data_IF_228661597004
#
_entry.id   IF_228661597004
#
_cell.length_a   1.000
_cell.length_b   1.000
_cell.length_c   1.000
_cell.angle_alpha   90.00
_cell.angle_beta   90.00
_cell.angle_gamma   90.00
#
_symmetry.space_group_name_H-M   'P 1'
#
loop_
_entity.id
_entity.type
_entity.pdbx_description
1 polymer ?
#
# COMPACT_ATOMS: atom_id res chain seq x y z
N UNK A 1 -7.70 31.61 -10.91
CA UNK A 1 -6.75 30.82 -10.47
C UNK A 1 -7.11 29.51 -10.03
N UNK A 2 -8.19 29.13 -9.47
CA UNK A 2 -9.02 28.06 -9.61
C UNK A 2 -9.16 27.51 -10.74
N UNK A 3 -9.98 28.23 -11.59
CA UNK A 3 -9.91 27.74 -12.87
C UNK A 3 -9.08 27.47 -13.94
N UNK A 4 -7.38 28.12 -13.53
CA UNK A 4 -5.62 27.78 -14.41
C UNK A 4 -6.21 26.72 -14.11
N UNK A 5 -5.95 25.89 -12.67
CA UNK A 5 -5.64 24.80 -12.02
C UNK A 5 -6.44 24.17 -12.67
N UNK A 6 -7.73 23.98 -13.12
CA UNK A 6 -8.87 23.23 -13.35
C UNK A 6 -8.69 22.40 -14.62
N UNK A 7 -8.32 23.63 -15.48
CA UNK A 7 -7.84 23.20 -17.11
C UNK A 7 -6.73 22.80 -17.21
N UNK A 8 -5.56 22.91 -16.30
CA UNK A 8 -4.27 22.36 -16.54
C UNK A 8 -4.34 20.44 -15.91
N UNK A 9 -5.15 20.05 -15.23
CA UNK A 9 -5.62 18.75 -14.51
C UNK A 9 -6.35 18.26 -15.25
N UNK A 10 -7.61 18.71 -15.66
CA UNK A 10 -8.63 18.15 -16.79
C UNK A 10 -8.72 18.89 -18.04
N UNK A 11 -7.72 19.08 -18.91
CA UNK A 11 -7.70 19.40 -19.97
C UNK A 11 -9.36 19.24 -20.97
N UNK A 12 -9.76 20.02 -21.57
CA UNK A 12 -10.92 19.64 -22.52
C UNK A 12 -12.40 19.57 -21.68
N UNK A 13 -12.61 19.58 -20.50
CA UNK A 13 -13.11 19.32 -19.90
C UNK A 13 -14.34 20.12 -19.42
N UNK A 14 -15.06 20.00 -19.49
CA UNK A 14 -16.36 21.28 -19.07
C UNK A 14 -16.25 21.38 -17.69
N UNK A 15 -16.25 22.63 -17.39
CA UNK A 15 -15.89 23.22 -16.03
C UNK A 15 -16.65 22.80 -14.71
N UNK A 16 -18.21 22.53 -14.93
CA UNK A 16 -18.88 22.03 -14.06
C UNK A 16 -18.31 20.39 -13.64
N UNK A 17 -18.07 19.36 -14.67
CA UNK A 17 -17.26 18.10 -14.31
C UNK A 17 -16.00 18.25 -14.01
N UNK A 18 -15.28 19.15 -14.20
CA UNK A 18 -14.06 19.15 -14.27
C UNK A 18 -13.83 19.75 -12.11
N UNK A 19 -14.93 20.34 -11.89
CA UNK A 19 -15.43 21.20 -10.79
C UNK A 19 -15.71 19.62 -9.63
N UNK A 20 -16.52 18.75 -9.87
CA UNK A 20 -17.25 17.24 -9.85
C UNK A 20 -15.75 16.72 -9.55
N UNK A 21 -15.09 16.49 -10.40
CA UNK A 21 -13.85 15.75 -9.78
C UNK A 21 -12.64 16.43 -8.95
N UNK A 22 -12.19 17.39 -9.25
CA UNK A 22 -11.43 18.18 -8.10
C UNK A 22 -12.58 18.02 -6.44
N UNK A 23 -13.60 18.06 -6.81
CA UNK A 23 -14.01 17.63 -5.20
C UNK A 23 -14.13 16.01 -4.83
N UNK A 24 -14.28 15.15 -5.41
CA UNK A 24 -14.25 13.98 -5.36
C UNK A 24 -12.42 13.96 -5.41
N UNK A 25 -11.56 14.25 -6.15
CA UNK A 25 -9.87 13.59 -5.21
C UNK A 25 -9.69 14.42 -4.16
N UNK A 26 -10.30 15.94 -3.58
CA UNK A 26 -10.22 16.31 -2.43
C UNK A 26 -10.70 15.50 -1.59
N UNK A 27 -11.67 14.69 -1.89
CA UNK A 27 -12.13 13.26 -0.21
C UNK A 27 -11.43 12.07 -0.50
N UNK A 28 -10.75 11.78 -1.49
CA UNK A 28 -10.36 10.71 -2.30
C UNK A 28 -8.67 10.50 -1.62
N UNK A 29 -8.03 11.75 -1.59
CA UNK A 29 -6.78 12.27 -1.09
C UNK A 29 -6.76 12.18 0.09
N UNK A 30 -7.69 12.20 1.72
CA UNK A 30 -6.84 11.99 2.56
C UNK A 30 -7.58 10.29 2.87
N UNK A 31 -8.51 10.20 2.33
CA UNK A 31 -8.65 9.01 2.53
C UNK A 31 -7.61 7.51 1.84
N UNK A 32 -7.11 8.34 0.89
CA UNK A 32 -6.30 7.19 0.29
C UNK A 32 -4.87 7.57 1.47
N UNK A 33 -4.73 8.20 1.68
CA UNK A 33 -3.45 8.92 2.80
C UNK A 33 -3.62 7.85 4.56
N UNK A 34 -4.63 7.50 4.95
CA UNK A 34 -5.50 7.05 6.07
C UNK A 34 -4.95 5.75 5.38
N UNK A 35 -5.53 4.83 4.24
CA UNK A 35 -5.61 3.65 3.98
C UNK A 35 -4.16 3.08 3.53
N UNK A 36 -3.07 4.02 2.74
CA UNK A 36 -1.83 3.67 3.04
C UNK A 36 -1.32 3.07 4.62
N UNK A 37 -1.56 4.02 5.55
CA UNK A 37 -1.15 3.91 6.82
C UNK A 37 -1.89 2.84 7.09
N UNK A 38 -2.84 2.77 6.94
CA UNK A 38 -3.34 1.15 7.49
C UNK A 38 -2.70 -0.19 6.58
N UNK A 39 -2.37 -0.02 5.55
CA UNK A 39 -1.66 -1.27 4.42
C UNK A 39 -0.84 -1.07 4.98
N UNK A 40 -0.15 -0.15 5.31
CA UNK A 40 1.81 -0.33 5.71
C UNK A 40 1.59 -1.34 7.32
N UNK A 41 0.62 -1.23 8.35
CA UNK A 41 0.34 -1.73 9.39
C UNK A 41 -0.05 -3.32 9.03
N UNK A 42 -1.37 -3.40 8.19
CA UNK A 42 -1.58 -4.79 8.02
C UNK A 42 -0.45 -5.76 7.03
N UNK A 43 -0.04 -4.53 6.39
CA UNK A 43 1.38 -5.63 5.57
C UNK A 43 1.90 -6.32 7.15
N UNK A 44 2.67 -5.20 7.80
CA UNK A 44 3.30 -5.85 8.55
C UNK A 44 2.84 -6.76 10.00
N UNK A 45 1.89 -6.81 10.00
CA UNK A 45 0.89 -8.00 10.46
C UNK A 45 0.65 -9.15 10.18
N UNK A 46 0.83 -9.00 8.35
CA UNK A 46 0.36 -10.05 7.48
C UNK A 46 1.71 -10.74 7.10
N UNK A 47 2.71 -10.20 7.45
CA UNK A 47 4.25 -10.48 7.44
C UNK A 47 4.44 -11.69 8.73
N UNK A 48 4.30 -11.68 9.92
CA UNK A 48 4.03 -11.82 11.29
C UNK A 48 3.44 -12.85 11.24
N UNK A 49 2.19 -13.16 10.87
CA UNK A 49 1.00 -14.06 10.79
C UNK A 49 1.83 -15.13 9.67
N UNK A 50 2.14 -14.86 8.51
CA UNK A 50 1.96 -15.58 7.48
C UNK A 50 3.42 -16.85 7.81
N UNK A 51 4.84 -15.97 8.59
CA UNK A 51 5.77 -16.55 8.97
C UNK A 51 5.36 -17.39 10.12
N UNK A 52 4.52 -16.95 10.98
CA UNK A 52 3.88 -18.12 11.92
C UNK A 52 3.35 -18.95 11.29
N UNK A 53 2.43 -18.79 10.50
CA UNK A 53 1.64 -19.82 9.96
C UNK A 53 2.89 -20.47 9.06
N UNK A 54 3.79 -20.11 8.20
CA UNK A 54 4.77 -21.20 7.82
C UNK A 54 5.73 -21.94 8.78
N UNK A 55 6.23 -21.38 9.89
CA UNK A 55 6.66 -22.05 11.07
C UNK A 55 6.03 -23.19 11.93
N UNK A 56 4.71 -23.12 11.62
CA UNK A 56 3.66 -23.67 12.15
C UNK A 56 3.74 -25.54 11.31
N UNK A 57 3.20 -25.05 10.32
CA UNK A 57 3.31 -25.74 8.62
C UNK A 57 4.52 -26.47 8.60
N UNK A 58 5.59 -26.04 8.94
CA UNK A 58 6.75 -27.18 8.80
C UNK A 58 7.21 -27.68 9.52
N UNK A 59 6.43 -27.85 11.08
CA UNK A 59 6.98 -28.79 11.48
C UNK A 59 6.74 -30.51 11.54
N UNK A 60 7.51 -31.33 11.54
CA UNK A 60 8.02 -32.37 10.91
C UNK A 60 6.49 -33.64 11.16
N UNK A 61 5.67 -33.53 12.01
CA UNK A 61 4.10 -34.48 11.93
C UNK A 61 3.27 -33.70 10.87
N UNK A 62 3.32 -32.84 10.44
CA UNK A 62 2.69 -32.07 9.48
C UNK A 62 2.86 -31.90 7.76
N UNK A 63 4.25 -33.25 7.71
CA UNK A 63 4.29 -32.73 6.07
C UNK A 63 4.21 -34.15 5.89
N UNK A 64 3.42 -34.79 5.85
CA UNK A 64 2.74 -36.28 5.53
C UNK A 64 1.86 -35.99 4.81
N UNK A 65 1.06 -34.98 4.41
CA UNK A 65 0.01 -34.76 3.78
C UNK A 65 0.56 -33.68 2.68
N UNK A 66 0.02 -33.91 1.11
CA UNK A 66 -0.07 -33.13 0.30
C UNK A 66 -0.48 -32.03 -0.09
N UNK A 67 -1.56 -31.31 0.90
CA UNK A 67 -2.12 -30.43 1.47
C UNK A 67 -1.44 -29.45 2.16
N UNK A 68 -0.63 -29.64 3.01
CA UNK A 68 0.12 -28.73 3.97
C UNK A 68 1.17 -28.53 2.76
N UNK A 69 2.06 -28.83 1.69
CA UNK A 69 2.61 -28.19 0.84
C UNK A 69 2.09 -27.60 0.02
N UNK A 70 0.97 -27.60 -0.52
CA UNK A 70 0.32 -26.21 -1.12
C UNK A 70 0.00 -25.25 -0.31
N UNK A 71 -0.34 -25.42 1.20
CA UNK A 71 -0.19 -24.64 2.26
C UNK A 71 1.08 -23.74 2.17
N UNK A 72 1.94 -24.34 2.33
CA UNK A 72 3.20 -23.69 2.09
C UNK A 72 3.42 -22.64 1.28
N UNK A 73 3.05 -23.62 0.21
CA UNK A 73 3.13 -22.28 -1.11
C UNK A 73 2.45 -21.41 -0.65
N UNK A 74 0.96 -22.00 -0.86
CA UNK A 74 0.37 -19.96 -0.75
C UNK A 74 0.51 -19.16 0.31
N UNK A 75 1.45 -19.43 1.19
CA UNK A 75 2.09 -18.71 2.39
C UNK A 75 3.18 -18.16 1.80
N UNK A 76 3.78 -18.41 1.24
CA UNK A 76 5.28 -18.18 0.29
C UNK A 76 5.01 -16.98 -0.30
N UNK A 77 4.22 -17.67 -1.28
CA UNK A 77 3.57 -16.36 -1.92
C UNK A 77 2.59 -15.06 -1.55
N UNK A 78 2.35 -15.19 -0.49
CA UNK A 78 1.42 -13.99 0.70
C UNK A 78 2.46 -13.42 1.01
N UNK A 79 3.66 -14.40 1.36
CA UNK A 79 4.60 -13.41 1.89
C UNK A 79 5.72 -12.60 1.14
N UNK A 80 5.81 -13.23 -0.26
CA UNK A 80 6.24 -12.16 -1.80
C UNK A 80 5.41 -11.12 -2.46
N UNK A 81 3.79 -11.53 -1.75
CA UNK A 81 3.07 -10.20 -2.19
C UNK A 81 3.33 -8.77 -1.08
N UNK A 82 3.14 -9.24 0.00
CA UNK A 82 3.41 -8.65 1.13
C UNK A 82 5.14 -7.71 1.27
N UNK A 83 5.91 -8.34 0.59
CA UNK A 83 7.13 -7.82 1.04
C UNK A 83 7.26 -7.16 -0.62
N UNK A 84 6.37 -7.16 -1.73
CA UNK A 84 6.78 -6.26 -2.94
C UNK A 84 5.53 -5.33 -2.63
N UNK A 85 4.66 -5.12 -1.79
CA UNK A 85 3.93 -4.17 -1.48
C UNK A 85 5.40 -3.39 -0.44
N UNK A 86 5.92 -3.50 0.55
CA UNK A 86 6.68 -3.03 1.42
C UNK A 86 7.63 -2.08 0.56
N UNK A 87 8.74 -2.60 -0.63
CA UNK A 87 9.58 -2.57 -1.23
C UNK A 87 9.09 -1.25 -1.67
N UNK A 88 7.40 -1.07 -2.36
CA UNK A 88 6.66 0.20 -3.44
C UNK A 88 6.66 0.92 -2.42
N UNK A 89 6.03 1.23 -1.38
CA UNK A 89 5.50 1.72 0.00
C UNK A 89 7.13 2.81 0.78
N UNK A 90 7.74 1.55 0.82
CA UNK A 90 9.19 2.28 1.63
C UNK A 90 9.81 3.46 1.02
N UNK A 91 10.00 3.57 -0.32
CA UNK A 91 10.55 5.01 -0.80
C UNK A 91 9.42 5.98 -0.55
N UNK A 92 8.46 6.02 -0.87
CA UNK A 92 7.50 6.92 -0.44
C UNK A 92 7.48 7.91 0.93
N UNK A 93 7.04 6.26 1.95
CA UNK A 93 7.31 6.60 3.37
C UNK A 93 8.88 7.13 3.45
N UNK A 94 9.66 6.55 3.27
CA UNK A 94 11.30 7.62 3.56
C UNK A 94 11.20 8.81 3.42
N UNK A 95 10.60 8.75 1.88
CA UNK A 95 10.82 10.37 1.13
C UNK A 95 10.06 11.28 1.98
N UNK A 96 8.86 10.88 2.45
CA UNK A 96 7.97 11.62 2.83
C UNK A 96 8.33 11.89 4.41
N UNK A 97 9.13 11.09 5.18
CA UNK A 97 9.72 11.39 6.95
C UNK A 97 11.07 12.36 6.09
N UNK A 98 12.08 12.27 5.30
CA UNK A 98 12.82 13.34 4.67
C UNK A 98 12.16 14.63 5.03
N UNK A 99 11.27 14.88 4.19
CA UNK A 99 10.84 15.82 4.10
C UNK A 99 10.14 16.78 5.51
N UNK A 100 9.48 15.76 6.29
CA UNK A 100 9.13 16.55 7.38
C UNK A 100 10.20 16.60 8.37
N UNK A 101 11.29 15.72 8.42
CA UNK A 101 12.59 15.53 9.77
C UNK A 101 13.28 16.70 8.73
N UNK A 102 13.98 16.89 7.69
CA UNK A 102 14.87 17.87 7.26
C UNK A 102 14.42 18.97 6.71
N UNK A 103 13.89 20.18 7.82
CA UNK A 103 13.64 21.57 6.89
C UNK A 103 14.29 21.94 5.84
N UNK A 104 13.78 22.31 4.80
CA UNK A 104 15.02 22.73 3.51
C UNK A 104 15.45 24.04 3.54
N UNK A 105 16.66 23.52 3.59
CA UNK A 105 17.99 24.01 3.22
C UNK A 105 18.00 24.37 1.87
N UNK A 106 17.25 25.50 1.29
CA UNK A 106 17.31 25.80 0.28
C UNK A 106 16.41 26.81 -0.40
#
# INVERSE_FOLDING_TARGET
MTTDILSLSFPGLSKDAAMFWYRVDSFVRPLSHYLDYFNYVISLIGIASNVFHLIVLTRKPMRILTINIFLIGIGICDLGRMLSLLTIFTPQYYLYYQQKVVPRTW
#
